data_IF_181139289802
#
_entry.id   IF_181139289802
#
_cell.length_a   1.000
_cell.length_b   1.000
_cell.length_c   1.000
_cell.angle_alpha   90.00
_cell.angle_beta   90.00
_cell.angle_gamma   90.00
#
_symmetry.space_group_name_H-M   'P 1'
#
loop_
_entity.id
_entity.type
_entity.pdbx_description
1 polymer ?
#
# COMPACT_ATOMS: atom_id res chain seq x y z
N UNK A 1 6.84 3.16 -16.65
CA UNK A 1 6.90 4.17 -16.33
C UNK A 1 8.46 3.43 -15.12
N UNK A 2 8.06 2.48 -14.36
CA UNK A 2 9.11 2.08 -13.37
C UNK A 2 10.49 1.24 -13.75
N UNK A 3 10.29 0.59 -15.15
CA UNK A 3 11.44 0.11 -15.53
C UNK A 3 12.07 0.68 -16.36
N UNK A 4 11.71 1.96 -16.59
CA UNK A 4 12.68 2.42 -17.01
C UNK A 4 13.63 3.70 -16.06
N UNK A 5 13.05 3.98 -15.12
CA UNK A 5 13.49 4.31 -13.72
C UNK A 5 14.28 3.44 -13.12
N UNK A 6 14.64 2.19 -12.82
CA UNK A 6 14.82 1.33 -12.07
C UNK A 6 16.16 0.89 -13.19
N UNK A 7 16.06 0.87 -14.24
CA UNK A 7 17.32 0.65 -15.18
C UNK A 7 18.11 1.76 -15.32
N UNK A 8 17.54 3.02 -15.20
CA UNK A 8 18.79 4.07 -15.24
C UNK A 8 19.28 3.95 -13.51
N UNK A 9 18.81 3.15 -12.27
CA UNK A 9 19.22 3.48 -11.25
C UNK A 9 20.16 2.38 -11.08
N UNK A 10 20.51 1.41 -12.30
CA UNK A 10 20.72 0.02 -12.38
C UNK A 10 20.33 -1.29 -11.62
N UNK A 11 19.17 -1.22 -11.35
CA UNK A 11 18.04 -2.26 -10.44
C UNK A 11 17.64 -3.60 -11.35
N UNK A 12 17.65 -4.40 -11.35
CA UNK A 12 16.77 -5.27 -12.10
C UNK A 12 15.67 -5.49 -11.96
N UNK A 13 14.42 -5.74 -12.51
CA UNK A 13 13.14 -5.96 -12.07
C UNK A 13 12.90 -7.71 -12.24
N UNK A 14 12.36 -8.12 -11.12
CA UNK A 14 12.30 -9.56 -11.16
C UNK A 14 10.80 -9.85 -11.90
N UNK A 15 11.02 -10.63 -12.54
CA UNK A 15 9.62 -11.18 -13.50
C UNK A 15 9.17 -12.59 -12.77
N UNK A 16 7.72 -12.00 -12.42
CA UNK A 16 7.33 -13.37 -11.62
C UNK A 16 6.11 -13.85 -12.52
N UNK A 17 6.50 -15.88 -12.45
CA UNK A 17 5.40 -16.45 -13.23
C UNK A 17 4.36 -16.44 -12.60
N UNK A 18 3.01 -17.15 -13.40
CA UNK A 18 1.75 -17.53 -13.02
C UNK A 18 2.18 -19.09 -11.71
N UNK A 19 2.96 -19.20 -12.01
CA UNK A 19 2.85 -20.24 -10.67
C UNK A 19 3.59 -19.98 -9.29
N UNK A 20 4.45 -18.82 -9.52
CA UNK A 20 4.85 -18.16 -8.75
C UNK A 20 3.97 -17.20 -7.60
N UNK A 21 2.71 -16.27 -8.77
CA UNK A 21 2.18 -15.37 -7.93
C UNK A 21 0.77 -16.45 -7.50
N UNK A 22 0.61 -17.45 -7.97
CA UNK A 22 -0.62 -18.54 -6.42
C UNK A 22 -0.08 -18.86 -5.35
N UNK A 23 1.17 -19.10 -5.62
CA UNK A 23 1.88 -19.41 -3.97
C UNK A 23 2.05 -17.90 -3.21
N UNK A 24 1.90 -16.56 -3.73
CA UNK A 24 1.95 -15.37 -2.77
C UNK A 24 0.61 -15.78 -1.70
N UNK A 25 1.52 -14.69 -0.57
CA UNK A 25 0.28 -14.78 0.22
C UNK A 25 -1.11 -13.71 -0.37
N UNK A 26 -2.20 -14.35 0.33
CA UNK A 26 -3.60 -13.01 0.11
C UNK A 26 -3.47 -12.13 0.93
N UNK A 27 -3.69 -11.04 0.41
CA UNK A 27 -3.89 -9.79 1.08
C UNK A 27 -5.18 -10.09 2.79
N UNK A 28 -4.81 -9.75 3.47
CA UNK A 28 -4.74 -9.48 4.42
C UNK A 28 -5.73 -8.27 5.35
N UNK A 29 -5.50 -7.02 4.68
CA UNK A 29 -5.78 -5.54 5.27
C UNK A 29 -7.16 -5.27 4.16
N UNK A 30 -8.14 -4.90 5.22
CA UNK A 30 -9.59 -4.57 4.18
C UNK A 30 -9.35 -2.69 4.74
N UNK A 31 -9.79 -1.86 3.67
CA UNK A 31 -10.26 -0.78 4.02
C UNK A 31 -10.88 -0.70 5.21
N UNK A 32 -11.26 0.28 5.67
CA UNK A 32 -12.16 1.00 6.76
C UNK A 32 -13.24 1.40 6.67
N UNK A 33 -14.37 1.24 6.63
CA UNK A 33 -15.99 1.61 5.99
C UNK A 33 -16.68 2.24 7.45
N UNK A 34 -16.83 3.10 8.27
CA UNK A 34 -17.94 3.40 8.97
C UNK A 34 -18.82 3.21 8.34
N UNK A 35 -20.08 2.89 9.33
CA UNK A 35 -21.44 2.80 9.36
C UNK A 35 -21.55 3.77 9.44
N UNK A 36 -22.66 4.89 8.61
CA UNK A 36 -23.38 5.84 8.70
C UNK A 36 -24.39 5.61 9.95
N UNK A 37 -24.75 6.96 10.51
CA UNK A 37 -26.01 6.95 11.45
C UNK A 37 -27.38 7.67 10.12
N UNK A 38 -28.08 6.57 9.75
CA UNK A 38 -28.90 6.81 9.21
C UNK A 38 -30.20 8.10 9.97
N UNK A 39 -30.26 9.11 9.44
CA UNK A 39 -31.21 10.46 10.13
C UNK A 39 -31.30 11.33 9.30
N UNK A 40 -31.76 12.28 9.00
CA UNK A 40 -31.70 13.81 8.63
C UNK A 40 -31.19 14.52 9.51
N UNK A 41 -30.29 15.32 8.94
CA UNK A 41 -29.44 16.38 9.63
C UNK A 41 -29.56 17.51 8.61
N UNK A 42 -30.40 18.79 10.20
CA UNK A 42 -30.59 20.32 9.81
C UNK A 42 -29.24 20.93 10.30
N UNK A 43 -28.55 20.75 10.87
CA UNK A 43 -26.79 21.16 11.05
C UNK A 43 -25.78 20.71 9.47
N UNK A 44 -25.44 21.67 9.24
CA UNK A 44 -24.36 21.60 8.56
C UNK A 44 -23.08 20.43 8.55
N UNK A 45 -23.19 19.63 7.73
CA UNK A 45 -22.07 18.72 8.01
C UNK A 45 -20.99 18.86 7.14
N UNK A 46 -19.89 18.97 7.65
CA UNK A 46 -18.37 18.95 7.16
C UNK A 46 -17.87 17.63 6.72
N UNK A 47 -17.38 17.65 5.22
CA UNK A 47 -16.83 16.30 4.78
C UNK A 47 -15.19 16.53 4.50
N UNK A 48 -14.55 15.76 4.69
CA UNK A 48 -13.05 15.62 4.90
C UNK A 48 -12.84 14.63 3.96
N UNK A 49 -11.82 15.04 3.21
CA UNK A 49 -11.17 14.15 2.40
C UNK A 49 -9.87 14.10 1.99
N UNK A 50 -8.61 13.18 2.08
CA UNK A 50 -7.39 13.37 1.94
C UNK A 50 -6.97 13.41 0.60
N UNK A 51 -6.43 14.67 0.12
CA UNK A 51 -6.01 14.88 -0.99
C UNK A 51 -4.54 13.96 -1.17
N UNK A 52 -5.06 12.83 -2.44
CA UNK A 52 -4.16 11.41 -2.76
C UNK A 52 -3.18 10.75 -1.84
N UNK A 53 -4.22 10.07 -0.64
CA UNK A 53 -4.05 9.36 0.02
C UNK A 53 -3.09 8.39 0.25
N UNK A 54 -3.00 7.11 -0.68
CA UNK A 54 -2.05 6.34 -0.83
C UNK A 54 -0.41 6.80 -1.89
N UNK A 55 -0.92 7.96 -2.38
CA UNK A 55 0.17 8.03 -2.57
C UNK A 55 1.42 8.67 -2.04
N UNK A 56 0.58 9.55 -1.12
CA UNK A 56 0.98 10.48 0.30
C UNK A 56 1.77 9.58 1.28
N UNK A 57 0.89 8.71 1.43
CA UNK A 57 1.49 7.34 2.27
C UNK A 57 2.56 6.92 2.04
N UNK A 58 2.76 6.21 0.63
CA UNK A 58 3.83 5.33 0.21
C UNK A 58 5.34 6.75 0.29
N UNK A 59 5.30 7.79 -0.12
CA UNK A 59 6.34 8.68 -0.04
C UNK A 59 6.69 9.26 1.47
N UNK A 60 6.17 9.22 2.51
CA UNK A 60 5.98 9.69 3.92
C UNK A 60 6.36 8.09 4.27
N UNK A 61 6.25 7.52 4.33
CA UNK A 61 6.86 6.08 4.58
C UNK A 61 7.76 5.42 4.15
N UNK A 62 8.61 5.99 2.81
CA UNK A 62 8.74 5.35 1.96
C UNK A 62 8.98 3.86 1.93
N UNK A 63 7.82 3.39 1.14
CA UNK A 63 6.95 2.24 1.00
C UNK A 63 7.15 1.88 -0.38
N UNK A 64 8.29 1.05 -1.08
CA UNK A 64 8.96 0.76 -2.64
C UNK A 64 9.24 -1.09 -1.98
N UNK A 65 9.70 -1.31 -3.12
CA UNK A 65 9.82 -3.03 -3.33
C UNK A 65 11.14 -2.90 -3.60
N UNK A 66 12.12 -1.44 -3.08
CA UNK A 66 14.04 -1.64 -2.63
C UNK A 66 13.80 -1.40 -1.46
N UNK A 67 12.91 -1.18 -0.25
CA UNK A 67 13.11 -0.77 1.26
C UNK A 67 12.38 -2.11 1.62
N UNK A 68 11.81 -2.76 1.42
CA UNK A 68 11.19 -3.87 1.78
C UNK A 68 11.86 -5.10 2.49
N UNK A 69 12.31 -5.21 3.61
CA UNK A 69 12.73 -6.53 3.97
C UNK A 69 12.16 -7.54 4.74
N UNK A 70 10.88 -7.88 4.94
CA UNK A 70 10.30 -8.97 5.07
C UNK A 70 9.22 -8.74 6.24
N UNK A 71 8.72 -9.39 6.80
CA UNK A 71 7.55 -9.49 7.90
C UNK A 71 8.33 -9.36 8.72
N UNK A 72 8.11 -8.35 10.01
CA UNK A 72 8.67 -8.16 11.29
C UNK A 72 9.03 -9.57 12.37
N UNK A 73 7.62 -10.76 12.23
CA UNK A 73 7.65 -11.68 12.43
C UNK A 73 9.07 -12.85 12.24
N UNK A 74 9.01 -12.26 11.03
CA UNK A 74 10.46 -13.30 10.57
C UNK A 74 11.51 -12.92 10.77
N UNK A 75 11.90 -11.80 11.21
CA UNK A 75 13.23 -11.07 11.44
C UNK A 75 13.62 -11.65 13.07
N UNK A 76 14.55 -12.59 12.95
CA UNK A 76 15.50 -12.53 14.84
C UNK A 76 15.67 -11.44 14.89
N UNK A 77 15.47 -10.67 15.65
CA UNK A 77 16.12 -9.74 16.41
C UNK A 77 16.34 -10.49 17.41
N UNK A 78 17.72 -9.98 17.52
CA UNK A 78 18.36 -10.84 18.75
C UNK A 78 18.04 -10.00 19.81
#
# INVERSE_FOLDING_TARGET
MMFRLAHTQGFFLPSVTPQQRIKMGAPEQLQLILEPQSKVYFDPVIVLDFQSLYPSMIIAYNYCFSTIFGKVSSVSLV
#
